data_IF_045780351467
#
_entry.id   IF_045780351467
#
_cell.length_a   1.000
_cell.length_b   1.000
_cell.length_c   1.000
_cell.angle_alpha   90.00
_cell.angle_beta   90.00
_cell.angle_gamma   90.00
#
_symmetry.space_group_name_H-M   'P 1'
#
loop_
_entity.id
_entity.type
_entity.pdbx_description
1 polymer ?
#
# COMPACT_ATOMS: atom_id res chain seq x y z
N UNK A 1 22.80 0.94 36.46
CA UNK A 1 23.62 1.47 35.42
C UNK A 1 23.27 1.68 33.82
N UNK A 2 22.59 0.97 33.34
CA UNK A 2 22.09 0.47 32.05
C UNK A 2 21.15 0.83 31.09
N UNK A 3 20.03 1.28 31.54
CA UNK A 3 18.69 1.57 30.94
C UNK A 3 18.75 2.72 30.35
N UNK A 4 19.05 3.82 30.67
CA UNK A 4 19.02 5.07 30.01
C UNK A 4 19.80 5.09 28.73
N UNK A 5 20.77 4.20 28.65
CA UNK A 5 21.64 4.57 27.09
C UNK A 5 20.99 3.07 26.59
N UNK A 6 20.17 1.92 26.97
CA UNK A 6 19.30 1.17 26.18
C UNK A 6 18.16 2.30 25.51
N UNK A 7 17.28 2.61 26.54
CA UNK A 7 16.27 3.56 26.17
C UNK A 7 16.70 4.80 24.70
N UNK A 8 17.85 5.09 24.80
CA UNK A 8 18.38 5.90 24.19
C UNK A 8 18.48 5.48 22.15
N UNK A 9 18.96 4.37 22.62
CA UNK A 9 19.65 3.50 21.45
C UNK A 9 18.13 3.07 21.00
N UNK A 10 16.84 2.76 21.54
CA UNK A 10 15.88 2.63 21.49
C UNK A 10 14.93 3.56 20.78
N UNK A 11 14.98 4.99 21.20
CA UNK A 11 14.41 6.01 20.87
C UNK A 11 15.13 6.26 19.18
N UNK A 12 16.51 6.17 19.00
CA UNK A 12 17.01 6.17 17.82
C UNK A 12 16.69 5.72 16.73
N UNK A 13 16.62 3.95 16.70
CA UNK A 13 16.36 3.28 16.46
C UNK A 13 14.29 3.37 15.68
N UNK A 14 14.27 3.48 16.56
CA UNK A 14 12.35 4.14 16.67
C UNK A 14 11.89 5.23 15.82
N UNK A 15 12.98 6.34 16.03
CA UNK A 15 13.19 7.60 14.83
C UNK A 15 13.29 6.95 13.38
N UNK A 16 14.52 6.42 13.35
CA UNK A 16 14.55 5.77 12.17
C UNK A 16 13.81 5.30 11.44
N UNK A 17 13.00 3.91 11.86
CA UNK A 17 12.14 3.20 11.62
C UNK A 17 10.79 4.01 11.08
N UNK A 18 10.50 5.19 12.07
CA UNK A 18 9.14 6.00 11.62
C UNK A 18 9.77 6.97 10.80
N UNK A 19 10.78 7.66 10.52
CA UNK A 19 10.78 8.83 9.70
C UNK A 19 12.11 8.68 8.73
N UNK A 20 12.35 7.13 8.42
CA UNK A 20 12.72 7.03 6.80
C UNK A 20 11.94 6.64 5.90
N UNK A 21 11.46 7.59 5.31
CA UNK A 21 11.29 7.22 4.17
C UNK A 21 12.04 6.58 3.57
N UNK A 22 12.18 4.91 2.82
CA UNK A 22 12.69 4.47 1.75
C UNK A 22 12.65 5.78 0.31
N UNK A 23 13.75 5.91 0.20
CA UNK A 23 14.06 5.98 -1.56
C UNK A 23 13.39 4.43 -1.83
N UNK A 24 11.86 5.35 -2.54
CA UNK A 24 11.72 4.56 -3.50
C UNK A 24 11.58 4.77 -5.18
N UNK A 25 12.27 4.11 -5.97
CA UNK A 25 12.56 3.34 -7.52
C UNK A 25 11.48 3.56 -8.02
N UNK A 26 11.35 5.36 -8.46
CA UNK A 26 10.09 5.50 -8.92
C UNK A 26 9.93 4.99 -10.57
N UNK A 27 11.42 5.00 -11.27
CA UNK A 27 11.22 4.45 -12.80
C UNK A 27 10.75 3.12 -12.40
N UNK A 28 11.50 1.91 -11.40
CA UNK A 28 11.13 0.83 -11.72
C UNK A 28 9.69 0.36 -11.12
N UNK A 29 9.02 1.39 -10.05
CA UNK A 29 7.55 1.43 -9.91
C UNK A 29 6.64 1.51 -11.12
N UNK A 30 7.22 2.38 -12.08
CA UNK A 30 6.20 2.97 -12.99
C UNK A 30 6.18 1.76 -14.17
N UNK A 31 7.21 0.98 -14.46
CA UNK A 31 7.76 -0.06 -14.84
C UNK A 31 6.44 -1.19 -14.76
N UNK A 32 6.54 -1.30 -13.42
CA UNK A 32 5.89 -2.53 -12.82
C UNK A 32 3.95 -2.55 -13.51
N UNK A 33 3.59 -1.01 -12.81
CA UNK A 33 2.40 -0.68 -12.84
C UNK A 33 1.79 -0.78 -14.52
N UNK A 34 3.02 -0.25 -15.46
CA UNK A 34 2.53 -0.18 -16.77
C UNK A 34 2.46 -1.91 -17.54
N UNK A 35 3.06 -2.75 -16.99
CA UNK A 35 3.14 -3.91 -17.29
C UNK A 35 1.97 -4.77 -16.67
N UNK A 36 1.58 -4.37 -15.73
CA UNK A 36 0.26 -5.45 -15.22
C UNK A 36 -1.20 -4.84 -15.63
N UNK A 37 -1.45 -3.13 -16.00
CA UNK A 37 -2.25 -2.92 -16.44
C UNK A 37 -2.61 -2.99 -18.15
N UNK A 38 -1.42 -3.87 -18.36
CA UNK A 38 -1.79 -4.21 -19.73
C UNK A 38 -2.76 -5.82 -19.89
N UNK A 39 -2.44 -6.52 -19.04
CA UNK A 39 -3.57 -7.83 -18.74
C UNK A 39 -4.34 -7.64 -17.90
N UNK A 40 -4.29 -7.28 -16.44
CA UNK A 40 -5.32 -7.60 -15.66
C UNK A 40 -6.63 -6.23 -15.94
N UNK A 41 -6.78 -5.14 -16.71
CA UNK A 41 -8.09 -4.15 -16.88
C UNK A 41 -9.11 -4.77 -17.22
N UNK A 42 -9.09 -5.85 -18.19
CA UNK A 42 -10.69 -6.70 -18.49
C UNK A 42 -11.19 -7.97 -17.57
N UNK A 43 -10.54 -8.15 -16.37
CA UNK A 43 -11.40 -9.59 -15.77
C UNK A 43 -11.85 -8.46 -14.39
N UNK A 44 -10.80 -7.82 -13.99
CA UNK A 44 -11.24 -7.17 -12.35
C UNK A 44 -12.26 -6.16 -12.34
N UNK A 45 -13.23 -5.43 -13.43
CA UNK A 45 -14.52 -4.66 -13.67
C UNK A 45 -15.19 -5.18 -13.74
N UNK A 46 -15.23 -6.90 -14.12
CA UNK A 46 -16.64 -7.75 -14.00
C UNK A 46 -16.90 -8.25 -12.83
N UNK A 47 -16.13 -8.36 -11.89
CA UNK A 47 -16.31 -8.69 -11.08
C UNK A 47 -16.82 -8.13 -9.86
N UNK A 48 -16.76 -6.40 -10.36
CA UNK A 48 -17.74 -5.60 -9.06
C UNK A 48 -19.05 -5.55 -9.53
N UNK A 49 -19.50 -5.49 -10.69
CA UNK A 49 -20.84 -5.23 -11.20
C UNK A 49 -21.62 -6.36 -10.63
N UNK A 50 -21.13 -7.53 -10.40
CA UNK A 50 -22.21 -9.08 -9.91
C UNK A 50 -22.50 -8.74 -8.62
N UNK A 51 -22.08 -8.07 -7.77
CA UNK A 51 -22.17 -7.49 -6.23
C UNK A 51 -23.04 -5.94 -6.14
N UNK A 52 -23.13 -5.42 -6.84
CA UNK A 52 -24.07 -3.92 -7.44
C UNK A 52 -25.88 -4.53 -6.31
N UNK A 53 -25.96 -3.22 -5.29
CA UNK A 53 -27.13 -3.30 -4.63
C UNK A 53 -28.37 -3.51 -5.89
N UNK A 54 -29.34 -4.57 -6.19
CA UNK A 54 -30.20 -4.76 -6.83
C UNK A 54 -31.39 -3.54 -6.07
N UNK A 55 -31.58 -2.53 -7.20
CA UNK A 55 -32.75 -1.96 -6.97
C UNK A 55 -33.35 -2.04 -6.55
N UNK A 56 -33.74 -2.66 -5.55
CA UNK A 56 -35.29 -2.76 -5.38
C UNK A 56 -36.07 -1.67 -5.43
N UNK A 57 -36.93 -1.25 -6.58
CA UNK A 57 -38.12 -0.60 -7.30
C UNK A 57 -39.03 -1.06 -6.78
N UNK A 58 -39.78 -0.45 -5.57
CA UNK A 58 -41.14 -0.49 -5.04
C UNK A 58 -42.26 0.26 -6.01
N UNK A 59 -43.08 0.35 -6.67
CA UNK A 59 -44.32 0.70 -7.63
C UNK A 59 -45.30 0.75 -6.45
#
# INVERSE_FOLDING_TARGET
MGRGRAKAKQTKVARQLKYNSPEMDLERLQRELNNDNSSSSAEDYSSYEGWGPEDSGDR
#
